data_IF_774854474992
#
_entry.id   IF_774854474992
#
_cell.length_a   1.000
_cell.length_b   1.000
_cell.length_c   1.000
_cell.angle_alpha   90.00
_cell.angle_beta   90.00
_cell.angle_gamma   90.00
#
_symmetry.space_group_name_H-M   'P 1'
#
loop_
_entity.id
_entity.type
_entity.pdbx_description
1 polymer ?
#
# COMPACT_ATOMS: atom_id res chain seq x y z
N UNK A 1 14.79 11.50 2.65
CA UNK A 1 13.42 11.52 2.56
C UNK A 1 13.03 12.58 1.39
N UNK A 2 13.98 13.77 1.12
CA UNK A 2 14.13 14.77 -0.10
C UNK A 2 14.38 13.63 -1.38
N UNK A 3 15.43 12.99 -1.38
CA UNK A 3 15.68 12.29 -2.52
C UNK A 3 14.30 11.55 -2.82
N UNK A 4 14.30 10.66 -2.28
CA UNK A 4 13.03 9.78 -2.12
C UNK A 4 12.00 10.57 -2.67
N UNK A 5 11.55 11.93 -2.15
CA UNK A 5 10.29 12.42 -2.65
C UNK A 5 10.21 12.80 -4.00
N UNK A 6 11.52 13.04 -4.19
CA UNK A 6 11.79 13.64 -6.03
C UNK A 6 12.28 12.37 -6.84
N UNK A 7 12.28 10.99 -6.55
CA UNK A 7 12.33 10.05 -7.07
C UNK A 7 11.08 9.37 -7.25
N UNK A 8 9.92 9.08 -6.34
CA UNK A 8 8.47 8.99 -6.35
C UNK A 8 7.82 10.06 -7.53
N UNK A 9 8.28 10.98 -7.31
CA UNK A 9 7.43 12.30 -8.07
C UNK A 9 8.02 11.66 -9.48
N UNK A 10 9.39 11.31 -10.17
CA UNK A 10 9.62 10.49 -11.19
C UNK A 10 8.57 10.02 -11.84
N UNK A 11 8.76 9.06 -10.61
CA UNK A 11 7.92 7.68 -11.08
C UNK A 11 6.36 7.92 -11.50
N UNK A 12 5.99 8.44 -10.58
CA UNK A 12 4.57 8.63 -10.94
C UNK A 12 3.97 9.86 -12.07
N UNK A 13 5.17 10.48 -12.77
CA UNK A 13 4.84 11.00 -13.76
C UNK A 13 5.24 10.81 -14.69
N UNK A 14 5.72 8.83 -14.65
CA UNK A 14 6.28 8.73 -16.04
C UNK A 14 5.31 8.25 -16.62
N UNK A 15 5.68 7.56 -18.09
CA UNK A 15 4.58 7.32 -18.70
C UNK A 15 3.63 5.62 -18.20
N UNK A 16 4.93 5.14 -17.79
CA UNK A 16 4.76 3.46 -17.42
C UNK A 16 3.71 3.55 -15.95
N UNK A 17 3.90 4.46 -15.51
CA UNK A 17 2.63 4.56 -14.20
C UNK A 17 1.68 5.22 -14.42
N UNK A 18 1.70 6.45 -15.32
CA UNK A 18 0.18 7.23 -15.51
C UNK A 18 -0.70 6.23 -16.89
N UNK A 19 -0.46 4.85 -17.66
CA UNK A 19 -0.38 4.20 -18.37
C UNK A 19 -1.06 2.86 -17.74
N UNK A 20 -0.22 2.90 -16.46
CA UNK A 20 -0.70 1.43 -15.65
C UNK A 20 -2.56 1.08 -15.43
N UNK A 21 -2.83 -0.27 -15.77
CA UNK A 21 -4.11 -0.20 -15.27
C UNK A 21 -4.57 -0.18 -13.96
N UNK A 22 -3.73 -0.80 -13.10
CA UNK A 22 -3.51 -0.77 -11.58
C UNK A 22 -2.02 -0.51 -11.00
N UNK A 23 -2.00 0.34 -9.79
CA UNK A 23 -1.04 1.13 -9.60
C UNK A 23 -0.95 0.60 -8.11
N UNK A 24 0.05 -0.04 -7.68
CA UNK A 24 0.50 -0.68 -5.95
C UNK A 24 1.75 -0.06 -5.75
N UNK A 25 1.70 0.51 -4.34
CA UNK A 25 2.79 0.86 -3.80
C UNK A 25 3.14 -0.05 -2.39
N UNK A 26 4.81 -0.24 -2.36
CA UNK A 26 5.32 -1.15 -1.21
C UNK A 26 6.11 -0.64 -0.40
N UNK A 27 5.50 -0.13 0.80
CA UNK A 27 6.17 0.72 1.96
C UNK A 27 6.29 0.05 3.03
N UNK A 28 7.23 -0.35 3.51
CA UNK A 28 7.58 -1.20 4.72
C UNK A 28 6.75 -0.13 6.02
N UNK A 29 6.74 0.71 6.24
CA UNK A 29 6.05 1.64 7.83
C UNK A 29 4.92 2.56 7.37
N UNK A 30 3.90 1.84 7.48
CA UNK A 30 2.55 1.99 7.03
C UNK A 30 2.40 3.85 7.40
N UNK A 31 1.13 4.77 6.26
CA UNK A 31 0.85 6.02 7.25
C UNK A 31 0.07 6.31 8.47
N UNK A 32 1.06 7.06 9.00
CA UNK A 32 -0.11 7.59 10.02
C UNK A 32 -0.44 6.75 10.96
N UNK A 33 0.50 5.60 11.02
CA UNK A 33 0.57 4.63 12.29
C UNK A 33 0.99 4.86 13.66
N UNK A 34 0.66 4.63 14.68
CA UNK A 34 1.60 4.62 15.33
C UNK A 34 2.50 5.38 16.47
N UNK A 35 2.51 7.09 15.60
CA UNK A 35 3.62 7.83 15.91
C UNK A 35 4.69 7.57 15.90
N UNK A 36 5.44 6.69 15.10
CA UNK A 36 6.56 6.88 14.96
C UNK A 36 6.94 7.72 13.76
N UNK A 37 8.44 8.04 13.94
CA UNK A 37 8.80 8.92 12.65
C UNK A 37 8.83 8.95 11.67
N UNK A 38 8.96 7.67 11.40
CA UNK A 38 9.41 6.89 9.80
C UNK A 38 7.37 7.20 9.16
N UNK A 39 6.52 6.59 9.96
CA UNK A 39 4.64 6.58 9.93
C UNK A 39 4.70 7.94 9.62
N UNK A 40 5.16 8.82 10.17
CA UNK A 40 4.74 10.60 10.00
C UNK A 40 5.39 10.79 8.74
N UNK A 41 6.64 10.93 8.13
CA UNK A 41 7.30 10.68 7.22
C UNK A 41 6.81 10.36 5.64
N UNK A 42 6.31 8.74 5.90
CA UNK A 42 5.15 8.50 4.72
C UNK A 42 4.02 9.41 4.37
N UNK A 43 3.70 9.55 5.79
CA UNK A 43 1.80 10.70 5.73
C UNK A 43 2.53 11.91 4.95
N UNK A 44 3.44 12.24 5.63
CA UNK A 44 3.82 14.19 4.94
C UNK A 44 4.60 14.10 3.56
N UNK A 45 5.38 13.05 3.15
CA UNK A 45 5.88 13.26 2.15
C UNK A 45 5.70 12.24 0.93
N UNK A 46 5.40 11.12 1.47
CA UNK A 46 4.40 10.02 0.12
C UNK A 46 2.92 10.21 -0.19
N UNK A 47 2.44 9.96 0.94
CA UNK A 47 0.84 9.87 0.78
C UNK A 47 0.87 11.16 -0.19
N UNK A 48 0.63 12.20 -0.07
CA UNK A 48 -0.02 12.94 -1.08
C UNK A 48 0.17 13.48 -2.31
N UNK A 49 1.45 13.15 -2.52
CA UNK A 49 2.32 12.65 -4.32
C UNK A 49 1.39 11.55 -4.65
N UNK A 50 1.25 10.50 -3.86
CA UNK A 50 0.59 9.25 -4.58
C UNK A 50 -0.72 9.39 -4.27
N UNK A 51 -1.66 9.98 -3.35
CA UNK A 51 -3.44 10.36 -3.72
C UNK A 51 -3.51 11.33 -4.79
N UNK A 52 -2.41 12.11 -5.04
CA UNK A 52 -2.98 12.78 -6.38
C UNK A 52 -2.34 11.95 -7.61
N UNK A 53 -1.48 11.25 -7.36
CA UNK A 53 -0.95 10.15 -8.63
C UNK A 53 -2.57 8.67 -8.66
N UNK A 54 -3.67 8.98 -7.91
CA UNK A 54 -3.85 7.98 -7.89
C UNK A 54 -4.03 6.63 -7.85
N UNK A 55 -3.38 6.20 -6.85
CA UNK A 55 -2.43 5.22 -6.27
C UNK A 55 -3.69 4.07 -5.86
N UNK A 56 -3.97 2.61 -6.32
CA UNK A 56 -5.01 1.79 -5.88
C UNK A 56 -5.12 1.54 -4.78
N UNK A 57 -3.94 0.92 -3.98
CA UNK A 57 -3.22 -0.14 -3.10
C UNK A 57 -1.87 -0.01 -2.55
N UNK A 58 -1.79 0.50 -1.51
CA UNK A 58 -0.16 0.05 -0.61
C UNK A 58 -0.54 -0.64 0.04
N UNK A 59 1.08 -1.17 0.26
CA UNK A 59 0.78 -2.74 0.68
C UNK A 59 2.23 -2.16 1.41
N UNK A 60 2.20 -2.78 2.83
CA UNK A 60 3.11 -2.38 4.56
C UNK A 60 3.31 -3.92 5.49
N UNK A 61 4.04 -3.50 5.88
CA UNK A 61 4.36 -4.20 7.36
C UNK A 61 4.67 -3.83 8.60
N UNK A 62 5.89 -3.60 9.05
CA UNK A 62 5.99 -2.86 10.18
C UNK A 62 6.07 -3.33 11.81
N UNK A 63 3.87 -3.62 11.38
CA UNK A 63 3.07 -3.66 12.69
C UNK A 63 3.50 -4.87 13.19
N UNK A 64 3.98 -6.03 12.63
CA UNK A 64 3.89 -7.07 12.44
C UNK A 64 2.44 -7.93 12.56
N UNK A 65 1.50 -7.14 12.86
CA UNK A 65 -0.14 -7.48 12.79
C UNK A 65 -0.79 -6.99 11.33
N UNK A 66 -1.82 -8.01 11.28
CA UNK A 66 -3.18 -7.79 10.06
C UNK A 66 -3.70 -6.32 10.14
N UNK A 67 -3.58 -5.29 9.52
CA UNK A 67 -4.88 -4.45 9.35
C UNK A 67 -4.64 -3.86 8.12
N UNK A 68 -6.66 -3.94 7.47
CA UNK A 68 -7.34 -3.31 6.54
C UNK A 68 -7.22 -1.88 6.85
N UNK A 69 -6.52 -0.67 6.30
CA UNK A 69 -6.35 0.37 6.84
C UNK A 69 -7.67 1.43 5.53
N UNK A 70 -9.25 1.73 5.73
CA UNK A 70 -9.90 2.17 4.80
C UNK A 70 -9.44 3.74 4.34
N UNK A 71 -9.52 3.93 2.95
CA UNK A 71 -9.47 5.18 2.89
C UNK A 71 -10.11 6.34 3.45
N UNK A 72 -9.36 7.30 3.59
CA UNK A 72 -10.16 8.62 4.63
C UNK A 72 -9.71 8.47 6.26
N UNK A 73 -9.26 6.74 6.70
CA UNK A 73 -8.63 6.67 8.08
C UNK A 73 -7.65 7.58 8.36
N UNK A 74 -6.37 7.88 7.61
CA UNK A 74 -5.65 8.47 7.86
C UNK A 74 -5.76 9.55 6.20
N UNK A 75 -4.52 10.27 6.28
CA UNK A 75 -4.35 11.30 4.94
C UNK A 75 -4.22 10.46 3.65
N UNK A 76 -4.20 9.20 3.77
CA UNK A 76 -4.52 8.37 2.84
C UNK A 76 -6.08 8.42 2.09
N UNK A 77 -5.93 8.69 0.86
CA UNK A 77 -7.27 8.45 0.11
C UNK A 77 -7.42 7.44 -1.17
N UNK A 78 -6.07 6.45 -0.59
CA UNK A 78 -6.29 4.42 -1.35
C UNK A 78 -6.19 3.51 0.43
N UNK A 79 -6.53 2.62 0.20
CA UNK A 79 -6.57 1.86 0.77
C UNK A 79 -5.14 1.02 1.23
N UNK A 80 -4.91 0.75 2.43
CA UNK A 80 -3.93 0.23 2.88
C UNK A 80 -3.63 -0.76 3.76
N UNK A 81 -2.92 -2.28 3.17
CA UNK A 81 -2.96 -3.05 4.02
C UNK A 81 -1.68 -3.64 4.24
N UNK A 82 -1.62 -3.85 5.62
CA UNK A 82 -0.61 -4.29 6.70
C UNK A 82 -0.52 -5.61 6.89
N UNK A 83 0.44 -6.14 6.43
CA UNK A 83 0.37 -7.46 6.31
C UNK A 83 1.49 -7.87 7.98
N UNK A 84 0.78 -9.59 8.79
CA UNK A 84 1.90 -9.81 9.63
C UNK A 84 3.14 -10.30 9.07
N UNK A 85 3.74 -10.32 9.95
CA UNK A 85 4.85 -11.02 9.65
C UNK A 85 4.77 -12.79 10.41
N UNK A 86 5.45 -13.67 9.52
CA UNK A 86 4.97 -14.85 9.29
C UNK A 86 4.16 -15.50 8.50
N UNK A 87 3.55 -14.23 7.68
CA UNK A 87 2.33 -14.66 6.87
C UNK A 87 2.60 -14.33 5.29
N UNK A 88 2.35 -14.95 4.51
CA UNK A 88 2.84 -14.91 3.36
C UNK A 88 1.19 -14.07 2.37
N UNK A 89 1.65 -13.02 1.98
CA UNK A 89 0.34 -12.63 0.90
C UNK A 89 0.47 -13.04 -0.71
N UNK A 90 -0.56 -13.49 -1.54
CA UNK A 90 -0.55 -13.57 -2.65
C UNK A 90 -1.81 -12.67 -3.26
N UNK A 91 -0.93 -11.78 -4.46
CA UNK A 91 -1.76 -10.66 -4.82
C UNK A 91 -2.19 -11.27 -6.34
N UNK A 92 -3.12 -10.87 -6.75
CA UNK A 92 -4.02 -11.69 -7.97
C UNK A 92 -4.64 -10.25 -9.11
N UNK A 93 -3.89 -10.03 -9.93
CA UNK A 93 -4.35 -8.71 -10.47
C UNK A 93 -5.07 -9.45 -11.84
N UNK A 94 -5.93 -8.55 -12.10
CA UNK A 94 -7.09 -8.74 -13.73
C UNK A 94 -8.03 -7.77 -13.88
N UNK A 95 -8.59 -7.55 -14.72
CA UNK A 95 -9.32 -6.72 -15.44
C UNK A 95 -10.59 -6.25 -14.38
N UNK A 96 -10.75 -7.03 -13.40
CA UNK A 96 -11.77 -6.68 -12.35
C UNK A 96 -11.28 -6.31 -10.70
N UNK A 97 -10.04 -6.07 -10.82
CA UNK A 97 -9.52 -5.40 -9.45
C UNK A 97 -8.16 -6.15 -9.08
N UNK A 98 -8.04 -6.44 -7.65
CA UNK A 98 -7.30 -6.81 -6.73
C UNK A 98 -7.65 -7.56 -5.50
N UNK A 99 -7.28 -8.94 -6.06
CA UNK A 99 -7.91 -9.96 -5.43
C UNK A 99 -6.34 -10.23 -4.14
N UNK A 100 -6.38 -10.31 -2.93
CA UNK A 100 -5.34 -10.53 -2.15
C UNK A 100 -5.68 -11.85 -1.15
N UNK A 101 -4.69 -13.05 -1.43
CA UNK A 101 -4.96 -13.76 0.04
C UNK A 101 -3.87 -13.97 0.91
N UNK A 102 -4.17 -14.25 2.32
CA UNK A 102 -2.93 -14.25 3.01
C UNK A 102 -2.99 -15.51 3.75
N UNK A 103 -1.83 -16.24 4.01
CA UNK A 103 -1.50 -17.74 4.13
C UNK A 103 -0.50 -17.42 5.11
N UNK A 104 -1.05 -18.70 6.46
CA UNK A 104 -0.08 -18.84 7.80
C UNK A 104 0.86 -19.88 7.32
N UNK A 105 1.91 -20.02 8.80
CA UNK A 105 2.96 -20.65 8.00
C UNK A 105 2.57 -21.74 7.41
N UNK A 106 1.26 -22.58 8.03
CA UNK A 106 0.73 -24.10 7.87
C UNK A 106 -0.24 -23.97 6.02
N UNK A 107 0.05 -22.92 5.54
CA UNK A 107 -0.57 -22.76 4.37
C UNK A 107 -2.08 -22.47 4.17
N UNK A 108 -2.59 -21.92 5.81
CA UNK A 108 -4.10 -21.52 5.61
C UNK A 108 -4.33 -20.20 5.37
N UNK A 109 -5.71 -20.10 4.39
CA UNK A 109 -6.30 -18.67 4.54
C UNK A 109 -6.47 -18.20 5.69
N UNK A 110 -5.55 -17.44 6.31
CA UNK A 110 -6.11 -16.13 7.17
C UNK A 110 -7.10 -14.72 7.06
N UNK A 111 -6.77 -14.24 5.72
CA UNK A 111 -7.47 -13.36 5.29
C UNK A 111 -7.91 -13.38 3.87
N UNK A 112 -8.77 -12.74 3.48
CA UNK A 112 -9.28 -12.50 1.95
C UNK A 112 -9.90 -11.18 1.31
N UNK A 113 -9.33 -10.42 0.60
CA UNK A 113 -9.86 -8.93 0.33
C UNK A 113 -9.51 -8.94 -1.26
N UNK A 114 -10.48 -8.14 -1.44
CA UNK A 114 -10.74 -7.83 -3.00
C UNK A 114 -11.07 -6.03 -3.07
N UNK A 115 -10.16 -5.87 -4.31
CA UNK A 115 -10.36 -4.37 -4.11
C UNK A 115 -11.09 -3.92 -5.95
N UNK A 116 -12.38 -3.77 -6.29
CA UNK A 116 -12.97 -3.38 -7.31
C UNK A 116 -12.06 -2.93 -8.05
N UNK A 117 -11.85 -2.57 -9.25
CA UNK A 117 -11.33 -1.35 -10.31
C UNK A 117 -12.36 -0.82 -10.91
#
# INVERSE_FOLDING_TARGET
>A
VEEESKWLKQVVESDEYKNAAIRIAFCHMPPGENGWHGNYMVSKHFVPLLNEAGLDLMLCAHNHKYKLVKPGTTNANFPVLINANLERLDCHLDDKGISIKIFDTDGAVTHSVNFGK
#
